data_IF_992016864452
#
_entry.id   IF_992016864452
#
_cell.length_a   1.000
_cell.length_b   1.000
_cell.length_c   1.000
_cell.angle_alpha   90.00
_cell.angle_beta   90.00
_cell.angle_gamma   90.00
#
_symmetry.space_group_name_H-M   'P 1'
#
loop_
_entity.id
_entity.type
_entity.pdbx_description
1 polymer ?
#
# COMPACT_ATOMS: atom_id res chain seq x y z
N UNK A 1 -2.42 -13.90 0.20
CA UNK A 1 -2.90 -11.99 0.79
C UNK A 1 -3.33 -11.68 -1.22
N UNK A 2 -2.66 -12.03 -2.25
CA UNK A 2 -2.98 -11.56 -3.52
C UNK A 2 -4.24 -11.59 -3.89
N UNK A 3 -5.15 -12.46 -3.66
CA UNK A 3 -6.28 -12.27 -4.69
C UNK A 3 -6.66 -11.54 -3.74
N UNK A 4 -7.06 -11.51 -2.55
CA UNK A 4 -7.73 -10.55 -1.24
C UNK A 4 -7.51 -8.97 -2.06
N UNK A 5 -5.91 -8.85 -2.22
CA UNK A 5 -5.75 -7.42 -2.72
C UNK A 5 -5.82 -6.89 -3.88
N UNK A 6 -6.28 -7.98 -4.92
CA UNK A 6 -6.88 -7.95 -6.52
C UNK A 6 -8.18 -6.98 -5.96
N UNK A 7 -8.64 -8.06 -5.48
CA UNK A 7 -10.19 -7.50 -5.87
C UNK A 7 -10.60 -6.60 -4.55
N UNK A 8 -10.03 -6.25 -3.79
CA UNK A 8 -9.54 -5.08 -2.41
C UNK A 8 -9.58 -3.74 -3.81
N UNK A 9 -8.28 -3.47 -4.28
CA UNK A 9 -7.85 -3.12 -5.14
C UNK A 9 -8.67 -2.40 -6.15
N UNK A 10 -9.12 -3.53 -7.15
CA UNK A 10 -10.48 -2.94 -7.58
C UNK A 10 -11.80 -2.43 -7.29
N UNK A 11 -12.36 -2.54 -6.12
CA UNK A 11 -13.52 -2.17 -5.65
C UNK A 11 -13.13 -0.76 -5.32
N UNK A 12 -11.23 -0.70 -4.75
CA UNK A 12 -11.00 1.57 -4.66
C UNK A 12 -11.06 1.60 -5.31
N UNK A 13 -9.97 1.48 -6.80
CA UNK A 13 -10.67 1.80 -8.16
C UNK A 13 -11.93 2.38 -8.50
N UNK A 14 -12.68 1.82 -8.30
CA UNK A 14 -14.01 1.75 -8.67
C UNK A 14 -14.61 2.91 -7.97
N UNK A 15 -14.26 2.85 -6.94
CA UNK A 15 -15.03 4.11 -5.38
C UNK A 15 -14.47 5.20 -6.36
N UNK A 16 -12.72 5.17 -6.53
CA UNK A 16 -12.36 6.66 -6.13
C UNK A 16 -12.83 7.09 -7.95
N UNK A 17 -12.80 6.43 -9.36
CA UNK A 17 -13.38 6.76 -10.15
C UNK A 17 -14.54 7.10 -10.13
N UNK A 18 -16.03 6.41 -9.52
CA UNK A 18 -17.15 6.84 -9.28
C UNK A 18 -17.05 8.25 -8.82
N UNK A 19 -16.38 8.55 -7.58
CA UNK A 19 -16.03 9.59 -6.40
C UNK A 19 -15.62 10.90 -7.78
N UNK A 20 -14.54 10.80 -8.45
CA UNK A 20 -14.01 12.37 -9.00
C UNK A 20 -15.04 12.21 -10.49
N UNK A 21 -15.45 11.54 -11.16
CA UNK A 21 -16.29 11.63 -12.68
C UNK A 21 -18.12 11.93 -12.25
N UNK A 22 -18.82 11.16 -11.30
CA UNK A 22 -19.95 11.48 -11.39
C UNK A 22 -20.48 12.71 -10.77
N UNK A 23 -21.01 13.87 -11.11
CA UNK A 23 -20.85 14.83 -10.76
C UNK A 23 -22.10 15.14 -9.57
N UNK A 24 -22.66 14.19 -9.46
CA UNK A 24 -24.19 14.26 -8.28
C UNK A 24 -23.13 13.70 -6.82
N UNK A 25 -21.89 12.63 -7.37
CA UNK A 25 -21.16 12.51 -5.79
C UNK A 25 -20.32 12.93 -5.80
N UNK A 26 -19.61 13.87 -6.49
CA UNK A 26 -18.53 14.93 -6.37
C UNK A 26 -19.48 15.99 -5.81
N UNK A 27 -20.54 16.52 -6.19
CA UNK A 27 -20.92 17.76 -5.52
C UNK A 27 -21.79 17.65 -4.10
N UNK A 28 -21.44 16.52 -3.36
CA UNK A 28 -21.78 16.01 -2.36
C UNK A 28 -20.47 15.44 -1.37
N UNK A 29 -19.47 15.43 -2.51
CA UNK A 29 -18.22 14.70 -1.20
C UNK A 29 -16.82 16.20 -0.94
N UNK A 30 -16.44 15.94 0.46
CA UNK A 30 -15.94 16.70 0.84
C UNK A 30 -14.30 16.76 -0.06
N UNK A 31 -13.37 17.81 0.11
CA UNK A 31 -12.09 17.49 -0.76
C UNK A 31 -11.17 16.36 0.27
N UNK A 32 -11.41 16.24 1.69
CA UNK A 32 -10.84 15.26 2.19
C UNK A 32 -11.44 13.69 1.57
N UNK A 33 -12.65 13.36 0.85
CA UNK A 33 -13.02 11.98 1.12
C UNK A 33 -12.03 11.79 -0.14
N UNK A 34 -12.16 12.86 -1.26
CA UNK A 34 -11.06 12.59 -2.62
C UNK A 34 -9.85 12.48 -2.19
N UNK A 35 -9.11 13.13 -1.21
CA UNK A 35 -7.63 12.75 -0.76
C UNK A 35 -7.83 11.52 -0.22
N UNK A 36 -8.56 11.15 0.53
CA UNK A 36 -8.21 9.87 1.34
C UNK A 36 -8.27 8.83 0.51
N UNK A 37 -9.41 8.72 -0.08
CA UNK A 37 -9.43 7.73 -1.72
C UNK A 37 -7.76 7.57 -2.46
N UNK A 38 -7.43 8.85 -3.04
CA UNK A 38 -6.55 8.75 -3.76
C UNK A 38 -5.59 7.83 -2.93
N UNK A 39 -5.11 8.86 -1.60
CA UNK A 39 -4.21 7.98 -0.41
C UNK A 39 -3.70 6.53 -0.29
N UNK A 40 -5.59 6.11 -0.15
CA UNK A 40 -5.71 4.81 0.03
C UNK A 40 -5.31 3.89 -1.60
N UNK A 41 -5.59 4.18 -2.21
CA UNK A 41 -5.44 3.46 -3.47
C UNK A 41 -4.00 3.59 -3.88
N UNK A 42 -2.87 5.11 -3.98
CA UNK A 42 -1.53 4.93 -3.35
C UNK A 42 -1.12 3.29 -3.01
N UNK A 43 -1.43 3.44 -1.47
CA UNK A 43 -0.99 2.75 -0.65
C UNK A 43 -1.39 1.47 -1.10
N UNK A 44 -2.23 0.92 -1.45
CA UNK A 44 -2.82 -0.22 -1.99
C UNK A 44 -1.89 -0.77 -3.14
N UNK A 45 -1.84 0.18 -4.15
CA UNK A 45 -1.27 -0.28 -5.13
C UNK A 45 0.29 -0.43 -5.03
N UNK A 46 1.03 0.12 -4.08
CA UNK A 46 1.78 -0.16 -3.79
C UNK A 46 2.20 -1.79 -3.16
N UNK A 47 1.52 -1.79 -2.10
CA UNK A 47 1.29 -2.49 -1.32
C UNK A 47 1.19 -4.04 -2.09
N UNK A 48 0.12 -3.73 -3.25
CA UNK A 48 0.12 -5.34 -4.34
C UNK A 48 1.16 -5.61 -5.05
N UNK A 49 1.87 -4.00 -5.42
CA UNK A 49 3.27 -4.33 -5.96
C UNK A 49 4.46 -4.99 -5.28
N UNK A 50 4.81 -4.31 -4.39
CA UNK A 50 5.56 -5.25 -3.31
C UNK A 50 5.28 -6.67 -3.78
N UNK A 51 4.31 -7.30 -2.91
CA UNK A 51 3.97 -8.25 -2.87
C UNK A 51 3.77 -9.29 -4.24
N UNK A 52 3.53 -8.79 -5.72
CA UNK A 52 3.81 -9.05 -6.92
C UNK A 52 5.04 -9.10 -7.60
N UNK A 53 6.07 -8.09 -6.93
CA UNK A 53 7.33 -8.15 -7.21
C UNK A 53 8.39 -9.17 -6.33
N UNK A 54 7.71 -9.47 -5.23
CA UNK A 54 8.87 -10.60 -4.42
C UNK A 54 8.16 -12.04 -4.06
N UNK A 55 7.24 -12.14 -5.73
CA UNK A 55 7.03 -13.59 -5.77
C UNK A 55 8.17 -14.59 -6.56
N UNK A 56 8.97 -14.00 -6.73
CA UNK A 56 10.63 -14.12 -7.13
C UNK A 56 11.34 -13.23 -6.67
N UNK A 57 11.60 -13.93 -5.10
CA UNK A 57 12.43 -12.92 -4.64
C UNK A 57 13.45 -12.13 -4.58
N UNK A 58 14.10 -13.35 -5.96
CA UNK A 58 15.72 -13.34 -6.07
C UNK A 58 16.94 -13.27 -5.11
N UNK A 59 16.52 -13.67 -4.15
CA UNK A 59 17.19 -13.65 -2.64
C UNK A 59 16.92 -12.96 -1.64
N UNK A 60 16.09 -11.71 -1.91
CA UNK A 60 15.43 -10.60 -1.17
C UNK A 60 14.74 -11.42 0.00
N UNK A 61 14.98 -12.26 1.14
CA UNK A 61 13.90 -12.24 2.41
C UNK A 61 13.55 -11.36 2.97
N UNK A 62 12.02 -10.31 2.83
CA UNK A 62 11.48 -9.25 3.42
C UNK A 62 11.42 -10.08 4.88
N UNK A 63 11.32 -10.85 5.30
CA UNK A 63 10.81 -11.58 6.55
C UNK A 63 11.95 -11.25 7.78
N UNK A 64 13.46 -11.11 6.93
CA UNK A 64 14.65 -10.89 7.81
C UNK A 64 14.23 -9.16 8.23
N UNK A 65 14.40 -8.39 7.34
CA UNK A 65 14.54 -6.84 7.46
C UNK A 65 13.71 -6.06 7.78
N UNK A 66 12.42 -5.86 6.85
CA UNK A 66 10.90 -5.13 7.15
C UNK A 66 10.37 -5.90 8.54
N UNK A 67 10.47 -7.56 8.24
CA UNK A 67 9.35 -7.84 9.47
C UNK A 67 10.08 -7.30 11.23
N UNK A 68 11.28 -7.67 11.08
CA UNK A 68 11.95 -7.35 12.32
C UNK A 68 12.21 -5.49 12.56
N UNK A 69 12.30 -4.89 11.35
CA UNK A 69 12.46 -3.26 11.92
C UNK A 69 10.68 -2.68 12.41
N UNK A 70 9.84 -3.29 11.64
CA UNK A 70 8.22 -3.10 11.78
C UNK A 70 8.44 -3.24 13.22
N UNK A 71 8.44 -4.27 13.95
CA UNK A 71 8.22 -4.55 15.49
C UNK A 71 9.33 -3.49 16.67
N UNK A 72 10.05 -3.68 16.18
CA UNK A 72 10.71 -2.53 16.69
C UNK A 72 10.39 -1.31 17.26
N UNK A 73 9.74 -0.69 16.10
CA UNK A 73 9.27 0.65 16.21
C UNK A 73 8.16 0.84 17.45
N UNK A 74 7.64 -0.20 17.72
CA UNK A 74 6.59 -0.63 18.54
C UNK A 74 7.37 -0.61 19.75
N UNK A 75 8.60 -1.45 20.02
CA UNK A 75 9.50 -1.41 20.77
C UNK A 75 10.40 0.00 21.69
N UNK A 76 10.08 1.05 20.60
CA UNK A 76 10.64 2.78 20.71
C UNK A 76 12.31 2.40 20.35
N UNK A 77 12.93 1.11 19.65
CA UNK A 77 14.25 0.54 19.44
C UNK A 77 14.57 0.71 18.43
N UNK A 78 14.19 1.19 16.83
CA UNK A 78 14.45 0.52 15.48
C UNK A 78 15.44 0.86 14.75
N UNK A 79 16.47 -0.30 14.30
CA UNK A 79 17.40 -0.66 13.64
C UNK A 79 17.03 -0.07 12.35
N UNK A 80 17.56 1.15 12.01
CA UNK A 80 17.88 1.00 10.59
C UNK A 80 18.75 0.16 9.75
N UNK A 81 19.53 -0.21 10.04
CA UNK A 81 20.54 -1.08 9.46
C UNK A 81 19.36 -2.06 8.55
N UNK A 82 18.18 -2.61 9.17
CA UNK A 82 17.80 -3.44 8.93
C UNK A 82 17.05 -2.97 7.33
N UNK A 83 16.70 -1.91 6.71
CA UNK A 83 16.20 -1.21 5.64
C UNK A 83 17.46 -1.24 5.03
N UNK A 84 18.80 -0.87 5.15
CA UNK A 84 19.72 -0.80 4.07
C UNK A 84 19.90 -1.46 2.88
N UNK A 85 18.92 -3.00 2.76
CA UNK A 85 19.40 -3.49 1.60
C UNK A 85 17.53 -3.71 0.70
N UNK A 86 16.85 -3.12 1.47
CA UNK A 86 15.13 -3.03 0.71
C UNK A 86 15.42 -2.05 -0.45
N UNK A 87 14.49 -2.95 -1.06
CA UNK A 87 14.62 -2.38 -2.42
C UNK A 87 13.17 -1.66 -2.49
N UNK A 88 13.50 -0.48 -3.22
CA UNK A 88 12.68 0.36 -3.44
C UNK A 88 10.96 0.34 -4.23
N UNK A 89 11.12 -0.97 -4.24
CA UNK A 89 9.28 -1.54 -4.68
C UNK A 89 8.43 -1.99 -3.81
N UNK A 90 9.21 -1.93 -1.94
CA UNK A 90 8.55 -2.20 -1.31
C UNK A 90 8.00 -0.71 -0.37
#
# INVERSE_FOLDING_TARGET
GLPAGIVACTGLFILTYRRLFDKRIRNTSSPSDILILILLLFMMLSGVAATFLNIDSKGFDYRTTVGPWFREIFLFSPDASLMESVPLWF
#
